data_IF_974215982264
#
_entry.id   IF_974215982264
#
_cell.length_a   1.000
_cell.length_b   1.000
_cell.length_c   1.000
_cell.angle_alpha   90.00
_cell.angle_beta   90.00
_cell.angle_gamma   90.00
#
_symmetry.space_group_name_H-M   'P 1'
#
loop_
_entity.id
_entity.type
_entity.pdbx_description
1 polymer ?
#
# COMPACT_ATOMS: atom_id res chain seq x y z
N UNK A 1 3.36 -3.07 -12.39
CA UNK A 1 4.69 -3.35 -12.05
C UNK A 1 4.84 -3.82 -11.07
N UNK A 2 5.89 -5.30 -10.74
CA UNK A 2 6.01 -5.65 -9.31
C UNK A 2 7.73 -5.84 -9.71
N UNK A 3 8.05 -4.98 -8.59
CA UNK A 3 9.90 -5.14 -8.41
C UNK A 3 10.24 -5.58 -6.69
N UNK A 4 10.83 -6.65 -7.04
CA UNK A 4 11.29 -7.24 -5.73
C UNK A 4 12.50 -7.87 -5.99
N UNK A 5 13.82 -6.78 -5.51
CA UNK A 5 14.83 -6.99 -5.41
C UNK A 5 15.93 -6.33 -3.64
N UNK A 6 16.95 -6.65 -3.71
CA UNK A 6 17.46 -5.94 -3.11
C UNK A 6 18.07 -4.58 -3.94
N UNK A 7 17.68 -3.22 -3.38
CA UNK A 7 17.94 -1.96 -3.17
C UNK A 7 16.77 -1.58 -4.38
N UNK A 8 15.73 -2.37 -4.19
CA UNK A 8 14.77 -2.29 -4.76
C UNK A 8 14.29 -0.55 -5.33
N UNK A 9 14.44 0.02 -3.79
CA UNK A 9 13.96 1.42 -3.65
C UNK A 9 14.95 2.19 -4.78
N UNK A 10 15.79 1.97 -5.57
CA UNK A 10 16.57 2.46 -6.42
C UNK A 10 15.88 2.75 -7.56
N UNK A 11 15.11 2.10 -8.20
CA UNK A 11 13.93 1.67 -8.82
C UNK A 11 12.87 2.87 -9.24
N UNK A 12 12.74 3.82 -8.07
CA UNK A 12 11.31 4.18 -7.83
C UNK A 12 11.41 5.50 -8.51
N UNK A 13 12.54 6.10 -9.31
CA UNK A 13 12.76 7.24 -9.98
C UNK A 13 12.13 6.77 -11.40
N UNK A 14 12.92 5.85 -11.70
CA UNK A 14 12.56 5.67 -13.25
C UNK A 14 10.83 5.27 -12.96
N UNK A 15 10.53 4.28 -11.92
CA UNK A 15 8.98 4.17 -11.67
C UNK A 15 7.79 5.54 -12.12
N UNK A 16 8.57 6.53 -11.44
CA UNK A 16 7.79 7.65 -11.71
C UNK A 16 7.67 8.66 -13.14
N UNK A 17 9.08 8.48 -13.70
CA UNK A 17 9.06 8.94 -15.02
C UNK A 17 8.37 7.83 -16.32
N UNK A 18 8.32 6.48 -16.11
CA UNK A 18 7.90 5.33 -16.89
C UNK A 18 5.92 6.34 -16.89
N UNK A 19 5.61 6.71 -15.52
CA UNK A 19 4.35 7.35 -15.48
C UNK A 19 4.03 8.89 -15.59
N UNK A 20 5.09 9.13 -16.13
CA UNK A 20 5.58 10.91 -16.39
C UNK A 20 4.92 11.80 -14.98
N UNK A 21 5.20 11.30 -13.88
CA UNK A 21 4.91 11.72 -12.56
C UNK A 21 6.12 12.73 -12.33
N UNK A 22 6.31 14.00 -11.70
CA UNK A 22 7.16 14.85 -11.69
C UNK A 22 6.65 15.67 -10.07
N UNK A 23 5.54 15.02 -9.81
CA UNK A 23 5.47 15.71 -7.88
C UNK A 23 4.79 14.55 -7.41
N UNK A 24 5.40 13.55 -6.72
CA UNK A 24 4.55 12.64 -6.05
C UNK A 24 4.14 12.96 -4.68
N UNK A 25 3.19 12.92 -3.98
CA UNK A 25 3.21 12.81 -2.68
C UNK A 25 3.30 11.23 -1.73
N UNK A 26 4.10 11.58 -0.72
CA UNK A 26 4.23 10.48 -0.10
C UNK A 26 3.54 10.25 1.17
N UNK A 27 3.03 9.31 1.41
CA UNK A 27 2.31 8.88 3.21
C UNK A 27 3.18 7.84 3.71
N UNK A 28 3.20 8.19 4.81
CA UNK A 28 4.36 6.81 5.83
C UNK A 28 3.57 7.23 7.12
N UNK A 29 3.72 6.55 8.04
CA UNK A 29 3.93 6.66 9.59
C UNK A 29 4.94 6.89 9.88
N UNK A 30 5.17 7.30 11.21
CA UNK A 30 6.74 7.36 11.85
C UNK A 30 8.07 6.66 11.73
N UNK A 31 7.52 5.19 11.70
CA UNK A 31 8.43 4.17 11.69
C UNK A 31 8.55 3.83 10.08
N UNK A 32 7.69 3.55 9.18
CA UNK A 32 7.73 3.73 7.81
C UNK A 32 8.52 4.39 6.89
N UNK A 33 8.32 5.74 7.72
CA UNK A 33 9.07 7.03 7.09
C UNK A 33 10.74 6.42 7.52
N UNK A 34 10.95 6.23 8.63
CA UNK A 34 12.04 5.75 9.07
C UNK A 34 13.06 4.45 8.98
N UNK A 35 11.93 3.93 7.99
CA UNK A 35 12.78 2.28 7.09
C UNK A 35 12.90 2.55 6.15
N UNK A 36 11.92 3.49 5.35
CA UNK A 36 12.13 3.63 3.77
C UNK A 36 12.08 5.45 3.46
N UNK A 37 11.13 5.63 3.87
CA UNK A 37 10.42 7.02 3.50
C UNK A 37 11.83 8.46 3.64
N UNK A 38 12.75 8.06 4.76
CA UNK A 38 13.68 8.73 4.24
C UNK A 38 14.42 8.78 3.22
N UNK A 39 14.79 7.44 3.00
CA UNK A 39 15.70 6.96 1.97
C UNK A 39 15.30 7.25 0.41
N UNK A 40 13.69 6.93 0.39
CA UNK A 40 12.93 7.85 -0.93
C UNK A 40 13.11 9.00 -1.01
N UNK A 41 13.06 10.09 0.09
CA UNK A 41 12.97 11.50 0.10
C UNK A 41 14.40 11.68 -0.53
N UNK A 42 15.52 11.05 0.05
CA UNK A 42 16.99 11.40 -0.34
C UNK A 42 17.34 11.08 -1.91
N UNK A 43 16.44 9.58 -2.14
CA UNK A 43 16.67 9.27 -3.61
C UNK A 43 15.64 10.57 -4.81
N UNK A 44 14.59 11.02 -4.13
CA UNK A 44 13.97 11.51 -4.98
C UNK A 44 14.89 13.03 -4.87
N UNK A 45 15.08 13.70 -4.19
CA UNK A 45 16.29 15.07 -3.75
C UNK A 45 17.61 14.92 -4.82
N UNK A 46 18.43 13.80 -4.87
CA UNK A 46 19.33 13.56 -5.78
C UNK A 46 19.21 13.55 -7.16
N UNK A 47 17.95 13.42 -7.67
CA UNK A 47 17.25 13.40 -8.54
C UNK A 47 16.76 14.32 -9.32
N UNK A 48 16.61 15.43 -7.90
CA UNK A 48 15.69 16.82 -8.48
C UNK A 48 14.66 16.87 -8.69
N UNK A 49 13.42 15.54 -8.28
CA UNK A 49 12.56 15.20 -8.44
C UNK A 49 11.63 16.26 -6.69
N UNK A 50 10.68 16.98 -6.99
CA UNK A 50 9.85 17.28 -6.31
C UNK A 50 9.22 16.58 -5.54
N UNK A 51 8.63 17.07 -4.43
CA UNK A 51 7.60 16.00 -4.02
C UNK A 51 6.73 16.57 -2.49
N UNK A 52 5.92 15.89 -2.34
CA UNK A 52 5.40 16.46 -1.03
C UNK A 52 5.51 15.08 -0.11
N UNK A 53 5.08 15.09 0.98
CA UNK A 53 4.83 14.07 1.65
C UNK A 53 4.19 14.52 3.38
N UNK A 54 3.35 13.63 4.21
CA UNK A 54 2.39 13.53 5.19
C UNK A 54 2.96 12.54 5.78
N UNK A 55 3.28 12.41 6.83
CA UNK A 55 4.02 11.16 8.31
C UNK A 55 2.86 11.70 9.05
N UNK A 56 1.80 10.40 9.28
CA UNK A 56 0.78 10.35 10.49
C UNK A 56 2.10 10.81 11.76
N UNK A 57 1.62 11.20 12.54
CA UNK A 57 2.06 11.54 13.91
C UNK A 57 1.65 10.71 15.30
N UNK A 58 0.64 10.07 14.96
CA UNK A 58 -0.13 8.27 15.75
C UNK A 58 0.89 7.81 15.75
N UNK A 59 1.04 6.73 16.79
CA UNK A 59 1.54 5.08 16.76
C UNK A 59 0.50 4.30 16.50
N UNK A 60 -0.59 4.16 17.02
CA UNK A 60 -1.99 3.57 16.53
C UNK A 60 -2.41 4.71 15.58
N UNK A 61 -2.11 3.66 14.13
CA UNK A 61 -2.91 3.91 13.07
C UNK A 61 -4.00 3.02 12.54
N UNK A 62 -4.82 3.90 11.98
CA UNK A 62 -6.10 2.53 11.48
C UNK A 62 -6.45 3.35 10.12
N UNK A 63 -6.97 2.11 9.67
CA UNK A 63 -6.99 2.84 8.09
C UNK A 63 -8.66 2.76 7.87
N UNK A 64 -9.01 4.21 8.81
CA UNK A 64 -10.29 4.90 9.17
C UNK A 64 -10.63 6.32 8.40
N UNK A 65 -11.71 6.49 8.60
CA UNK A 65 -12.16 8.10 8.12
C UNK A 65 -11.61 8.82 8.27
N UNK A 66 -10.70 8.90 9.61
CA UNK A 66 -9.71 10.39 10.41
C UNK A 66 -8.59 10.30 9.47
N UNK A 67 -8.15 8.75 9.71
CA UNK A 67 -6.79 8.79 8.62
C UNK A 67 -7.01 9.43 7.51
N UNK A 68 -7.42 8.76 6.31
CA UNK A 68 -7.91 9.18 5.20
C UNK A 68 -8.26 11.02 5.28
N UNK A 69 -9.16 11.58 5.92
CA UNK A 69 -9.53 12.47 6.44
C UNK A 69 -8.25 14.00 6.28
N UNK A 70 -7.21 13.34 7.38
CA UNK A 70 -6.18 13.76 7.72
C UNK A 70 -4.90 13.48 6.27
N UNK A 71 -4.91 12.48 5.57
CA UNK A 71 -4.21 12.96 4.97
C UNK A 71 -4.71 14.40 3.46
N UNK A 72 -5.80 14.06 3.22
CA UNK A 72 -6.68 14.93 2.38
C UNK A 72 -6.89 15.92 2.92
N UNK A 73 -6.77 16.78 3.90
CA UNK A 73 -6.67 18.17 4.68
C UNK A 73 -5.20 18.53 4.32
N UNK A 74 -4.12 17.56 4.14
CA UNK A 74 -2.73 17.94 3.87
C UNK A 74 -2.43 17.83 2.52
N UNK A 75 -3.12 16.88 1.71
CA UNK A 75 -3.05 17.11 0.28
C UNK A 75 -2.54 17.88 -0.52
N UNK A 76 -1.26 17.63 -1.19
CA UNK A 76 -0.80 18.97 -1.99
C UNK A 76 -1.28 18.97 -3.46
N UNK A 77 -2.26 19.64 -3.93
CA UNK A 77 -2.98 19.85 -5.03
C UNK A 77 -1.82 19.63 -6.37
N UNK A 78 -0.96 19.92 -6.33
CA UNK A 78 0.30 20.10 -6.95
C UNK A 78 1.13 18.57 -7.64
N UNK A 79 0.78 18.03 -6.90
CA UNK A 79 1.07 16.52 -6.62
C UNK A 79 0.04 15.77 -7.59
N UNK A 80 0.86 14.87 -8.83
CA UNK A 80 0.13 14.40 -9.78
C UNK A 80 0.40 12.30 -9.52
N UNK A 81 1.08 12.39 -8.48
CA UNK A 81 1.15 10.78 -8.29
C UNK A 81 1.17 10.35 -6.34
N UNK A 82 0.69 9.30 -5.98
CA UNK A 82 0.77 8.79 -4.37
C UNK A 82 1.82 7.88 -4.70
N UNK A 83 2.97 7.65 -3.61
CA UNK A 83 3.54 6.70 -2.88
C UNK A 83 2.86 6.97 -1.12
N UNK A 84 2.66 5.03 -1.51
CA UNK A 84 1.96 4.85 0.21
C UNK A 84 4.01 4.29 0.77
N UNK A 85 4.18 4.07 1.92
CA UNK A 85 5.24 3.43 2.53
C UNK A 85 5.19 3.18 3.69
N UNK A 86 4.78 1.79 3.49
CA UNK A 86 4.40 1.19 4.38
C UNK A 86 3.82 -0.63 4.71
N UNK A 87 2.84 -1.17 5.58
CA UNK A 87 1.82 -1.92 4.87
C UNK A 87 0.45 -1.94 4.79
N UNK A 88 -0.30 -2.80 5.26
CA UNK A 88 -1.55 -2.78 5.01
C UNK A 88 -2.88 -1.39 5.76
N UNK A 89 -2.40 -1.00 6.63
CA UNK A 89 -2.95 -0.08 6.80
C UNK A 89 -2.78 1.23 6.16
N UNK A 90 -1.19 1.42 5.75
CA UNK A 90 -0.93 2.47 4.89
C UNK A 90 -1.14 2.51 3.61
N UNK A 91 -0.95 1.21 2.93
CA UNK A 91 -1.27 0.86 1.72
C UNK A 91 -3.10 0.83 1.37
N UNK A 92 -4.08 0.66 2.17
CA UNK A 92 -5.21 0.97 2.08
C UNK A 92 -5.43 2.65 2.16
N UNK A 93 -4.99 3.11 3.39
CA UNK A 93 -5.54 5.06 2.97
C UNK A 93 -4.67 5.11 1.78
N UNK A 94 -3.49 4.67 1.13
CA UNK A 94 -3.18 5.56 0.44
C UNK A 94 -3.95 5.19 -0.94
N UNK A 95 -4.41 4.14 -0.94
CA UNK A 95 -5.18 3.80 -1.81
C UNK A 95 -6.59 4.05 -2.27
N UNK A 96 -7.12 4.79 -0.93
CA UNK A 96 -8.23 5.18 -0.82
C UNK A 96 -8.09 7.33 -1.31
N UNK A 97 -6.88 7.69 -0.51
CA UNK A 97 -6.46 8.84 -1.20
C UNK A 97 -6.17 9.14 -3.00
N UNK A 98 -5.35 8.14 -3.52
CA UNK A 98 -5.15 8.43 -4.59
C UNK A 98 -6.83 7.89 -5.39
N UNK A 99 -7.67 6.77 -4.86
CA UNK A 99 -9.25 7.55 -5.48
C UNK A 99 -9.65 8.33 -5.60
N UNK A 100 -9.81 9.48 -4.34
CA UNK A 100 -10.59 10.33 -4.58
C UNK A 100 -9.53 11.28 -4.99
N UNK A 101 -8.25 11.40 -5.13
CA UNK A 101 -7.30 12.30 -6.12
C UNK A 101 -7.42 12.16 -7.46
N UNK A 102 -7.89 10.96 -7.96
CA UNK A 102 -7.70 10.54 -9.26
C UNK A 102 -6.77 10.45 -9.79
N UNK A 103 -5.44 10.29 -9.11
CA UNK A 103 -4.45 9.48 -9.00
C UNK A 103 -4.06 8.30 -9.32
N UNK A 104 -2.64 7.71 -9.93
CA UNK A 104 -1.88 6.83 -9.82
C UNK A 104 -1.54 6.71 -8.54
N UNK A 105 -1.03 5.32 -8.26
CA UNK A 105 -0.57 5.30 -6.62
C UNK A 105 0.68 3.78 -6.81
N UNK A 106 1.48 3.65 -6.25
CA UNK A 106 2.46 3.01 -5.89
C UNK A 106 2.43 2.54 -4.41
N UNK A 107 2.60 1.36 -4.12
CA UNK A 107 3.08 0.76 -2.52
C UNK A 107 4.45 0.49 -2.45
N UNK A 108 5.39 1.30 -1.67
CA UNK A 108 6.58 0.36 -1.28
C UNK A 108 6.31 -0.05 0.18
N UNK A 109 6.54 -1.48 0.04
CA UNK A 109 6.33 -2.71 1.01
C UNK A 109 7.18 -2.34 1.96
N UNK A 110 7.18 -2.01 3.08
CA UNK A 110 7.79 -2.53 4.38
C UNK A 110 8.10 -3.51 5.68
N UNK A 111 7.09 -4.62 4.86
CA UNK A 111 6.91 -5.59 5.57
C UNK A 111 6.38 -6.77 4.85
N UNK A 112 6.07 -7.77 4.58
CA UNK A 112 5.68 -9.05 4.16
C UNK A 112 4.60 -9.27 5.32
N UNK A 113 3.63 -8.69 5.56
CA UNK A 113 3.05 -8.81 6.64
C UNK A 113 1.10 -8.94 6.06
N UNK A 114 1.07 -9.08 4.69
CA UNK A 114 -0.01 -9.20 4.34
C UNK A 114 0.21 -9.91 2.92
N UNK A 115 -0.66 -9.97 2.34
CA UNK A 115 -0.64 -10.44 0.76
C UNK A 115 -1.84 -9.22 -0.59
N UNK A 116 -2.61 -8.76 0.30
CA UNK A 116 -3.37 -7.57 -0.07
C UNK A 116 -2.69 -6.31 -0.69
N UNK A 117 -1.54 -6.04 -0.79
CA UNK A 117 -0.63 -5.10 -1.39
C UNK A 117 -1.60 -5.34 -3.47
N UNK A 118 -1.79 -6.00 -3.88
CA UNK A 118 -2.12 -5.74 -5.62
C UNK A 118 -3.97 -5.40 -5.51
N UNK A 119 -4.75 -5.81 -4.49
CA UNK A 119 -5.88 -5.56 -4.12
C UNK A 119 -7.17 -4.34 -4.67
N UNK A 120 -7.88 -4.66 -5.54
CA UNK A 120 -8.55 -2.90 -5.72
C UNK A 120 -9.12 -2.80 -4.83
N UNK A 121 -9.57 -3.72 -3.70
CA UNK A 121 -10.20 -2.66 -2.39
C UNK A 121 -9.17 -2.50 -1.01
N UNK A 122 -9.95 -1.49 -0.45
CA UNK A 122 -9.22 -1.04 1.13
C UNK A 122 -10.07 -1.78 2.02
N UNK A 123 -9.44 -2.39 2.98
CA UNK A 123 -10.28 -2.88 4.34
C UNK A 123 -10.40 -1.64 5.40
N UNK A 124 -11.07 -0.89 5.22
CA UNK A 124 -11.73 0.52 6.22
C UNK A 124 -12.23 0.23 7.15
N UNK A 125 -12.19 1.06 8.24
CA UNK A 125 -13.00 1.19 9.00
C UNK A 125 -14.20 2.12 8.89
N UNK A 126 -14.86 2.20 9.04
CA UNK A 126 -16.35 3.43 8.87
C UNK A 126 -17.14 2.87 10.33
N UNK A 127 -17.49 4.68 10.63
CA UNK A 127 -18.48 4.32 11.75
C UNK A 127 -18.00 3.12 12.69
N UNK A 128 -16.61 2.69 13.12
CA UNK A 128 -16.23 1.44 14.02
C UNK A 128 -16.65 0.26 13.70
N UNK A 129 -17.28 -0.27 12.23
CA UNK A 129 -17.01 -1.31 10.94
C UNK A 129 -15.80 -1.41 10.66
N UNK A 130 -15.43 -2.51 10.06
CA UNK A 130 -14.74 -3.05 9.41
C UNK A 130 -15.50 -3.46 7.66
N UNK A 131 -15.19 -2.52 6.69
CA UNK A 131 -15.85 -2.63 5.60
C UNK A 131 -14.64 -2.63 4.48
N UNK A 132 -15.16 -3.58 3.15
CA UNK A 132 -14.21 -3.79 1.91
C UNK A 132 -14.50 -2.79 0.93
N UNK A 133 -13.88 -1.24 0.97
CA UNK A 133 -14.62 -0.70 -0.48
C UNK A 133 -13.42 -0.59 -1.23
N UNK A 134 -14.30 -0.46 -2.40
CA UNK A 134 -13.51 -0.25 -4.29
C UNK A 134 -12.81 0.76 -3.64
N UNK A 135 -11.28 0.57 -4.51
CA UNK A 135 -10.02 1.41 -4.46
C UNK A 135 -8.83 1.84 -5.43
N UNK A 136 -8.14 2.33 -5.48
CA UNK A 136 -7.52 1.59 -6.56
C UNK A 136 -6.84 1.07 -6.34
N UNK A 137 -5.79 0.54 -7.42
CA UNK A 137 -5.44 -0.51 -8.12
C UNK A 137 -3.72 -0.02 -7.69
N UNK A 138 -2.66 -0.75 -7.27
CA UNK A 138 -1.46 0.30 -7.47
C UNK A 138 -0.67 -0.21 -9.00
N UNK A 139 0.26 0.75 -9.26
CA UNK A 139 0.20 0.78 -10.90
C UNK A 139 2.05 0.28 -10.74
N UNK A 140 2.13 -0.05 -9.35
CA UNK A 140 3.59 -0.54 -8.59
C UNK A 140 3.92 -1.16 -7.66
N UNK A 141 4.19 -1.94 -7.29
CA UNK A 141 4.06 -2.98 -6.09
C UNK A 141 6.08 -2.68 -5.81
N UNK A 142 6.69 -1.84 -5.08
CA UNK A 142 7.91 -1.82 -4.88
C UNK A 142 8.87 -2.21 -3.42
N UNK A 143 9.22 -3.20 -3.34
CA UNK A 143 9.63 -4.47 -2.17
C UNK A 143 11.08 -4.83 -1.82
N UNK A 144 11.82 -4.11 -1.57
CA UNK A 144 13.27 -4.18 -1.14
C UNK A 144 13.52 -5.51 -0.27
N UNK A 145 14.34 -6.08 -0.14
CA UNK A 145 14.63 -7.44 0.21
C UNK A 145 15.67 -6.77 1.26
N UNK A 146 16.38 -5.79 1.14
CA UNK A 146 17.19 -5.41 2.61
C UNK A 146 15.97 -5.10 3.58
N UNK A 147 15.28 -4.22 3.27
CA UNK A 147 14.00 -3.44 4.02
C UNK A 147 13.37 -4.80 4.74
N UNK A 148 12.68 -5.62 3.78
CA UNK A 148 11.41 -6.47 4.43
C UNK A 148 12.40 -7.81 5.02
N UNK A 149 13.72 -8.19 5.23
CA UNK A 149 14.88 -8.88 5.94
C UNK A 149 14.52 -8.50 7.43
N UNK A 150 14.50 -7.22 7.52
CA UNK A 150 14.68 -6.63 8.95
C UNK A 150 13.51 -6.24 9.70
N UNK A 151 12.50 -6.77 8.80
CA UNK A 151 10.74 -6.16 9.10
C UNK A 151 10.76 -6.90 10.73
N UNK A 152 9.65 -6.41 11.64
CA UNK A 152 9.40 -7.00 12.73
C UNK A 152 9.08 -8.54 12.93
N UNK A 153 9.51 -9.51 13.50
CA UNK A 153 9.02 -11.25 13.24
C UNK A 153 7.76 -11.65 13.08
N UNK A 154 6.82 -10.55 14.31
CA UNK A 154 5.25 -10.67 14.40
C UNK A 154 4.83 -10.30 12.55
N UNK A 155 5.54 -9.58 12.01
CA UNK A 155 4.58 -9.27 10.84
C UNK A 155 5.00 -10.20 9.60
N UNK A 156 6.31 -10.57 9.69
CA UNK A 156 6.78 -11.99 9.24
C UNK A 156 5.58 -13.32 9.24
N UNK A 157 5.46 -13.08 10.89
CA UNK A 157 4.39 -14.38 11.08
C UNK A 157 2.83 -14.11 10.46
N UNK A 158 2.40 -12.85 10.50
CA UNK A 158 1.34 -12.04 10.16
C UNK A 158 0.71 -12.43 8.33
N UNK A 159 2.07 -12.36 7.63
CA UNK A 159 2.20 -12.62 6.43
C UNK A 159 1.56 -14.13 6.27
N UNK A 160 2.77 -14.94 6.81
CA UNK A 160 2.85 -16.21 6.35
C UNK A 160 1.03 -17.07 7.12
N UNK A 161 0.52 -16.21 8.53
CA UNK A 161 -0.97 -16.82 8.42
C UNK A 161 -1.57 -15.89 7.75
N UNK A 162 -1.83 -14.81 6.96
CA UNK A 162 -2.57 -14.33 5.91
C UNK A 162 -2.30 -15.50 4.51
N UNK A 163 -1.46 -15.75 4.40
CA UNK A 163 -1.20 -16.68 3.31
C UNK A 163 -1.79 -18.57 3.53
N UNK A 164 -1.77 -18.95 4.80
CA UNK A 164 -2.25 -20.24 4.98
C UNK A 164 -3.92 -19.77 5.10
N UNK A 165 -4.30 -18.85 5.60
CA UNK A 165 -6.19 -18.25 5.68
C UNK A 165 -6.43 -18.77 4.39
N UNK A 166 -5.61 -18.75 3.03
CA UNK A 166 -6.33 -18.82 1.71
C UNK A 166 -6.74 -20.14 1.34
N UNK A 167 -6.06 -21.56 2.05
CA UNK A 167 -7.12 -22.36 2.28
C UNK A 167 -8.26 -22.40 2.64
N UNK A 168 -8.82 -21.84 3.65
CA UNK A 168 -9.79 -21.79 4.24
C UNK A 168 -10.77 -20.98 3.23
N UNK A 169 -10.24 -19.75 3.04
CA UNK A 169 -11.23 -18.93 2.32
C UNK A 169 -11.81 -19.43 0.57
N UNK A 170 -10.29 -20.31 -0.08
CA UNK A 170 -10.67 -20.72 -1.04
C UNK A 170 -11.93 -22.19 -1.24
N UNK A 171 -11.77 -22.67 -0.19
CA UNK A 171 -12.62 -23.68 0.44
C UNK A 171 -14.06 -22.91 0.21
N UNK A 172 -14.04 -21.97 0.97
CA UNK A 172 -15.78 -21.21 1.57
C UNK A 172 -16.35 -20.79 0.23
N UNK A 173 -15.20 -19.66 -0.63
CA UNK A 173 -15.15 -19.64 -1.96
C UNK A 173 -16.00 -20.73 -2.77
N UNK A 174 -15.28 -22.02 -2.99
CA UNK A 174 -16.29 -23.03 -3.71
C UNK A 174 -17.81 -23.34 -3.61
N UNK A 175 -17.83 -23.32 -1.60
CA UNK A 175 -18.63 -23.68 -1.18
C UNK A 175 -19.71 -22.52 -1.57
N UNK A 176 -19.52 -21.59 -1.77
CA UNK A 176 -20.41 -20.37 -1.95
C UNK A 176 -21.22 -20.57 -3.10
N UNK A 177 -19.93 -20.78 -3.98
CA UNK A 177 -20.69 -21.21 -5.55
C UNK A 177 -21.41 -22.40 -5.66
N UNK A 178 -21.19 -23.33 -4.57
CA UNK A 178 -22.20 -24.40 -4.91
C UNK A 178 -23.36 -24.12 -4.30
N UNK A 179 -23.49 -23.36 -3.24
CA UNK A 179 -24.79 -23.28 -2.78
C UNK A 179 -25.59 -22.25 -3.19
N UNK A 180 -24.76 -21.22 -3.72
CA UNK A 180 -25.68 -19.90 -4.25
C UNK A 180 -25.16 -19.14 -5.47
N UNK A 181 -24.09 -20.45 -6.29
CA UNK A 181 -24.03 -19.70 -7.73
C UNK A 181 -23.04 -18.52 -8.30
N UNK A 182 -22.50 -18.08 -7.22
CA UNK A 182 -21.51 -17.20 -7.10
C UNK A 182 -20.55 -17.74 -7.79
N UNK A 183 -19.80 -16.70 -8.63
CA UNK A 183 -18.75 -16.93 -9.21
C UNK A 183 -17.43 -17.66 -8.94
N UNK A 184 -16.93 -18.42 -9.41
CA UNK A 184 -15.51 -19.20 -8.83
C UNK A 184 -14.84 -19.23 -9.88
N UNK A 185 -13.76 -19.01 -9.64
CA UNK A 185 -12.65 -19.23 -10.87
C UNK A 185 -11.36 -20.39 -10.29
N UNK A 186 -11.30 -21.07 -11.18
CA UNK A 186 -10.40 -22.26 -10.61
C UNK A 186 -9.12 -21.84 -10.87
N UNK A 187 -8.69 -21.28 -11.60
CA UNK A 187 -7.17 -20.42 -12.42
C UNK A 187 -6.97 -19.81 -11.15
N UNK A 188 -7.60 -19.16 -10.36
CA UNK A 188 -7.21 -17.89 -9.24
C UNK A 188 -7.15 -19.03 -8.18
N UNK A 189 -8.00 -19.79 -7.85
CA UNK A 189 -8.08 -20.54 -6.41
C UNK A 189 -7.11 -21.59 -6.53
#
# INVERSE_FOLDING_TARGET
EVVIEHGALLRIPGILQNYDSHRPFIIADKNTYSVAGKQICSLLDKKGIEYSSFVFPQEDLEPDEFSVGQVVMNFDSNCDFVIGVGTGTINDISKMVAKVAGLKYMIVGTAPSMDGFASSTSSMILNKVKISLPSACPVAIVADIDILCNAPKKLLQAGFGDLLAKYISICEWRISNLITGEYYCEEVA
#
